data_IF_458168614531
#
_entry.id   IF_458168614531
#
_cell.length_a   1.000
_cell.length_b   1.000
_cell.length_c   1.000
_cell.angle_alpha   90.00
_cell.angle_beta   90.00
_cell.angle_gamma   90.00
#
_symmetry.space_group_name_H-M   'P 1'
#
loop_
_entity.id
_entity.type
_entity.pdbx_description
1 polymer ?
#
# COMPACT_ATOMS: atom_id res chain seq x y z
N UNK A 1 2.88 -22.95 -1.40
CA UNK A 1 1.99 -21.85 0.08
C UNK A 1 3.50 -20.75 1.05
N UNK A 2 4.55 -21.04 0.45
CA UNK A 2 5.52 -20.27 1.54
C UNK A 2 5.79 -19.22 1.26
N UNK A 3 4.84 -18.11 1.01
CA UNK A 3 5.48 -16.84 0.77
C UNK A 3 5.16 -15.73 2.01
N UNK A 4 5.17 -16.05 3.63
CA UNK A 4 5.26 -15.60 4.27
C UNK A 4 6.46 -14.86 4.55
N UNK A 5 7.07 -14.03 3.71
CA UNK A 5 8.11 -12.78 3.53
C UNK A 5 8.24 -12.94 4.82
N UNK A 6 9.16 -13.44 5.97
CA UNK A 6 9.52 -12.75 7.08
C UNK A 6 9.71 -11.66 7.11
N UNK A 7 8.73 -11.07 8.40
CA UNK A 7 9.05 -9.49 9.47
C UNK A 7 10.43 -9.59 9.92
N UNK A 8 11.35 -9.25 9.46
CA UNK A 8 12.70 -9.09 10.97
C UNK A 8 11.89 -7.97 11.32
N UNK A 9 11.22 -6.89 11.43
CA UNK A 9 10.73 -6.20 12.74
C UNK A 9 9.70 -6.30 12.88
N UNK A 10 9.36 -6.01 13.90
CA UNK A 10 7.48 -5.71 14.17
C UNK A 10 6.73 -6.76 13.85
N UNK A 11 5.45 -6.62 13.92
CA UNK A 11 4.09 -7.36 13.62
C UNK A 11 3.55 -6.86 12.88
N UNK A 12 2.46 -7.55 11.82
CA UNK A 12 1.41 -7.31 11.02
C UNK A 12 0.50 -8.75 11.70
N UNK A 13 -0.84 -8.26 12.16
CA UNK A 13 -1.78 -8.82 11.88
C UNK A 13 -2.65 -8.72 10.94
N UNK A 14 -3.06 -10.19 9.79
CA UNK A 14 -4.50 -10.03 9.33
C UNK A 14 -5.49 -10.16 9.79
N UNK A 15 -6.50 -9.66 10.10
CA UNK A 15 -7.79 -9.85 10.32
C UNK A 15 -8.66 -10.05 8.74
N UNK A 16 -9.01 -11.71 8.46
CA UNK A 16 -9.54 -12.18 7.17
C UNK A 16 -10.83 -12.03 7.65
N UNK A 17 -12.27 -11.84 6.78
CA UNK A 17 -13.08 -11.75 6.77
C UNK A 17 -14.06 -12.17 7.17
N UNK A 18 -13.48 -13.65 6.86
CA UNK A 18 -14.27 -15.02 8.06
C UNK A 18 -13.85 -14.97 8.82
N UNK A 19 -13.33 -13.69 9.72
CA UNK A 19 -12.90 -13.62 11.65
C UNK A 19 -12.18 -14.32 11.96
N UNK A 20 -11.22 -14.96 11.13
CA UNK A 20 -9.75 -15.47 11.37
C UNK A 20 -8.64 -14.67 11.26
N UNK A 21 -7.66 -14.81 12.27
CA UNK A 21 -6.63 -14.04 12.07
C UNK A 21 -5.20 -14.72 11.67
N UNK A 22 -4.75 -13.96 11.39
CA UNK A 22 -3.12 -14.65 11.20
C UNK A 22 -1.95 -13.54 11.65
N UNK A 23 -1.06 -13.99 12.37
CA UNK A 23 0.20 -12.73 13.12
C UNK A 23 1.25 -13.20 12.04
N UNK A 24 1.89 -12.72 11.33
CA UNK A 24 3.53 -12.68 10.72
C UNK A 24 4.40 -11.57 11.63
N UNK A 25 5.54 -12.18 11.84
CA UNK A 25 6.61 -11.47 12.13
C UNK A 25 6.80 -11.44 14.00
N UNK A 26 7.02 -10.35 14.50
CA UNK A 26 6.87 -10.81 15.85
C UNK A 26 8.60 -11.07 15.96
N UNK A 27 9.76 -11.29 15.72
CA UNK A 27 11.07 -11.81 16.13
C UNK A 27 11.74 -10.84 16.84
N UNK A 28 12.17 -9.95 16.28
CA UNK A 28 12.47 -8.59 16.75
C UNK A 28 11.54 -7.19 16.81
N UNK A 29 11.98 -6.39 17.77
CA UNK A 29 11.18 -4.85 17.63
C UNK A 29 11.16 -4.25 17.22
N UNK A 30 9.88 -3.33 16.76
CA UNK A 30 9.21 -2.99 15.67
C UNK A 30 7.69 -2.43 15.59
N UNK A 31 7.16 -1.87 14.69
CA UNK A 31 5.84 -1.58 14.60
C UNK A 31 4.86 -2.62 14.87
N UNK A 32 3.89 -2.58 15.65
CA UNK A 32 2.86 -3.32 15.54
C UNK A 32 1.18 -3.20 15.15
N UNK A 33 1.48 -3.56 13.79
CA UNK A 33 0.26 -3.16 12.68
C UNK A 33 -0.17 -4.18 12.78
N UNK A 34 -1.95 -3.64 12.80
CA UNK A 34 -2.86 -4.82 11.76
C UNK A 34 -3.66 -4.29 10.14
N UNK A 35 -3.66 -5.11 9.83
CA UNK A 35 -4.88 -5.09 8.42
C UNK A 35 -6.25 -6.14 8.47
N UNK A 36 -7.19 -5.27 8.14
CA UNK A 36 -8.46 -5.95 8.59
C UNK A 36 -8.97 -6.16 6.97
N UNK A 37 -8.84 -7.18 6.50
CA UNK A 37 -10.05 -7.36 5.64
C UNK A 37 -11.05 -7.22 5.13
N UNK A 38 -12.02 -6.59 4.29
CA UNK A 38 -13.22 -6.35 4.35
C UNK A 38 -13.90 -7.47 3.40
N UNK A 39 -13.11 -7.88 2.37
CA UNK A 39 -13.03 -8.83 1.24
C UNK A 39 -11.74 -9.23 0.74
N UNK A 40 -11.69 -10.63 -0.28
CA UNK A 40 -10.73 -10.84 -0.61
C UNK A 40 -10.01 -10.49 -1.96
N UNK A 41 -10.23 -8.93 -2.53
CA UNK A 41 -10.10 -8.36 -3.45
C UNK A 41 -8.43 -7.84 -3.51
N UNK A 42 -7.83 -7.56 -1.90
CA UNK A 42 -6.40 -6.85 -1.73
C UNK A 42 -5.41 -7.77 -2.68
N UNK A 43 -5.20 -9.07 -2.38
CA UNK A 43 -4.27 -9.81 -2.88
C UNK A 43 -4.08 -9.45 -4.43
N UNK A 44 -5.66 -9.47 -5.18
CA UNK A 44 -5.34 -9.51 -6.86
C UNK A 44 -4.87 -8.11 -7.16
N UNK A 45 -5.22 -6.91 -6.37
CA UNK A 45 -5.06 -5.49 -6.34
C UNK A 45 -3.81 -5.33 -6.34
N UNK A 46 -3.13 -6.01 -4.91
CA UNK A 46 -1.97 -5.89 -5.05
C UNK A 46 -0.63 -6.47 -5.58
N UNK A 47 -1.46 -7.71 -6.41
CA UNK A 47 -0.57 -8.45 -7.09
C UNK A 47 -0.51 -7.62 -8.68
N UNK A 48 -2.00 -6.99 -9.35
CA UNK A 48 -1.69 -6.49 -10.70
C UNK A 48 -1.40 -4.73 -10.85
N UNK A 49 -1.63 -4.38 -9.32
CA UNK A 49 -2.00 -2.70 -9.12
C UNK A 49 -0.55 -2.92 -7.96
N UNK A 50 0.64 -3.42 -7.52
CA UNK A 50 1.73 -2.65 -6.81
C UNK A 50 1.03 -2.37 -5.47
N UNK A 51 1.87 -1.28 -4.91
CA UNK A 51 1.65 -0.09 -4.07
C UNK A 51 0.16 0.54 -4.73
N UNK A 52 0.29 1.25 -5.63
CA UNK A 52 -0.61 1.83 -6.15
C UNK A 52 -2.18 1.09 -5.73
N UNK A 53 -1.74 -0.16 -5.97
CA UNK A 53 -3.69 -0.87 -6.09
C UNK A 53 -3.55 -1.58 -4.42
N UNK A 54 -2.54 -1.69 -3.61
CA UNK A 54 -2.71 -1.29 -2.19
C UNK A 54 -3.86 -0.28 -1.67
N UNK A 55 -2.62 0.94 -2.30
CA UNK A 55 -3.90 2.13 -1.93
C UNK A 55 -5.24 2.65 -2.65
N UNK A 56 -5.25 2.83 -3.57
CA UNK A 56 -6.54 2.44 -3.98
C UNK A 56 -7.96 1.36 -3.36
N UNK A 57 -7.03 0.03 -2.83
CA UNK A 57 -8.25 -0.81 -2.41
C UNK A 57 -8.57 -0.51 -0.66
N UNK A 58 -7.44 0.41 0.03
CA UNK A 58 -7.77 1.23 1.09
C UNK A 58 -8.81 2.01 0.68
N UNK A 59 -8.41 2.95 -0.19
CA UNK A 59 -9.35 4.17 -0.35
C UNK A 59 -10.91 3.46 -0.55
N UNK A 60 -11.28 2.45 -1.76
CA UNK A 60 -12.02 1.87 -1.88
C UNK A 60 -13.42 0.98 -0.89
N UNK A 61 -12.06 0.53 0.23
CA UNK A 61 -12.69 0.28 1.38
C UNK A 61 -12.74 -1.47 1.47
N UNK A 62 -11.84 -1.94 0.37
CA UNK A 62 -11.62 -3.53 0.42
C UNK A 62 -10.68 -4.34 1.62
N UNK A 63 -9.93 -3.08 2.55
CA UNK A 63 -9.45 -3.84 3.70
C UNK A 63 -9.01 -1.94 4.36
N UNK A 64 -8.70 -2.14 5.89
CA UNK A 64 -8.36 -0.82 6.67
C UNK A 64 -7.53 -1.35 7.47
N UNK A 65 -7.00 -0.56 8.68
CA UNK A 65 -6.51 -0.47 9.53
C UNK A 65 -6.74 0.44 11.14
N UNK A 66 -6.66 -0.31 11.76
CA UNK A 66 -7.42 0.79 13.21
C UNK A 66 -6.13 1.94 13.70
N UNK A 67 -5.03 1.83 12.33
CA UNK A 67 -3.95 2.61 12.74
C UNK A 67 -3.30 2.32 11.54
N UNK A 68 -3.42 3.11 10.09
CA UNK A 68 -2.78 2.69 8.93
C UNK A 68 -1.25 3.38 9.09
N UNK A 69 -1.19 5.02 9.92
CA UNK A 69 0.43 5.09 10.19
C UNK A 69 1.55 3.48 10.63
N UNK A 70 1.31 2.62 11.73
CA UNK A 70 1.95 1.54 11.97
C UNK A 70 2.00 0.43 11.23
N UNK A 71 1.03 0.51 10.13
CA UNK A 71 1.08 -0.09 8.99
C UNK A 71 1.87 0.02 7.92
N UNK A 72 1.91 1.42 7.75
CA UNK A 72 2.93 2.13 6.43
C UNK A 72 4.01 1.99 6.93
N UNK A 73 4.75 2.06 8.49
CA UNK A 73 5.64 2.15 9.22
C UNK A 73 6.30 0.87 8.95
N UNK A 74 5.52 -0.39 9.40
CA UNK A 74 6.02 -1.60 9.60
C UNK A 74 6.85 -1.71 8.04
N UNK A 75 6.33 -1.48 6.53
CA UNK A 75 6.97 -1.16 5.73
C UNK A 75 8.30 -0.71 5.36
N UNK A 76 8.00 0.31 5.61
CA UNK A 76 9.43 1.61 5.90
C UNK A 76 10.53 1.13 6.45
N UNK A 77 10.06 0.09 7.53
CA UNK A 77 11.62 -0.62 8.65
C UNK A 77 11.77 -1.67 7.70
N UNK A 78 10.82 -2.36 7.13
CA UNK A 78 11.67 -3.72 6.19
C UNK A 78 11.85 -3.30 4.66
N UNK A 79 11.89 -2.07 4.91
CA UNK A 79 12.14 -1.68 2.71
C UNK A 79 13.00 -3.01 2.38
N UNK A 80 14.39 -3.05 3.08
CA UNK A 80 15.20 -3.76 2.39
C UNK A 80 14.64 -5.12 1.97
N UNK A 81 13.43 -5.59 2.78
CA UNK A 81 13.09 -6.83 2.33
C UNK A 81 12.36 -6.99 1.20
N UNK A 82 11.28 -5.50 0.28
CA UNK A 82 11.01 -5.70 -0.41
C UNK A 82 11.85 -5.49 -1.60
N UNK A 83 13.00 -4.91 -1.35
CA UNK A 83 14.26 -4.76 -2.16
C UNK A 83 14.85 -6.04 -3.00
N UNK A 84 15.05 -6.63 -1.69
CA UNK A 84 15.49 -8.14 -1.70
C UNK A 84 14.53 -9.19 -2.52
N UNK A 85 13.27 -8.77 -2.33
CA UNK A 85 12.18 -10.11 -3.01
C UNK A 85 11.95 -9.10 -4.62
N UNK A 86 12.11 -8.19 -4.44
CA UNK A 86 12.13 -7.09 -5.73
C UNK A 86 13.69 -8.05 -6.90
N UNK A 87 14.71 -7.97 -6.14
CA UNK A 87 15.93 -8.04 -6.72
C UNK A 87 16.31 -9.70 -7.03
N UNK A 88 15.48 -10.77 -6.32
CA UNK A 88 15.49 -12.22 -6.36
C UNK A 88 14.56 -12.28 -7.54
N UNK A 89 13.66 -11.70 -7.74
CA UNK A 89 12.10 -11.92 -9.08
C UNK A 89 12.71 -10.88 -10.18
N UNK A 90 13.69 -10.70 -10.05
CA UNK A 90 14.13 -9.31 -11.06
C UNK A 90 13.61 -9.78 -12.59
N UNK A 91 13.65 -10.73 -13.60
CA UNK A 91 12.99 -10.98 -14.73
C UNK A 91 11.73 -11.16 -14.64
N UNK A 92 11.25 -11.81 -13.77
CA UNK A 92 9.41 -11.73 -13.66
C UNK A 92 8.76 -10.45 -13.49
N UNK A 93 9.70 -9.47 -12.15
CA UNK A 93 9.17 -8.42 -12.00
C UNK A 93 9.61 -7.21 -13.12
N UNK A 94 10.53 -7.16 -13.80
CA UNK A 94 10.68 -6.64 -14.94
C UNK A 94 9.54 -6.38 -15.88
N UNK A 95 9.60 -7.90 -16.24
CA UNK A 95 8.16 -7.95 -17.15
C UNK A 95 6.98 -7.38 -17.02
N UNK A 96 6.83 -7.92 -15.54
CA UNK A 96 5.58 -7.48 -15.26
C UNK A 96 5.11 -5.80 -14.98
N UNK A 97 6.47 -4.97 -14.54
CA UNK A 97 7.08 -3.71 -14.57
C UNK A 97 6.69 -3.15 -15.84
N UNK A 98 7.53 -3.95 -17.02
CA UNK A 98 7.43 -3.71 -18.56
C UNK A 98 5.87 -4.25 -18.89
N UNK A 99 5.30 -4.59 -18.81
CA UNK A 99 3.60 -5.29 -19.38
C UNK A 99 3.19 -3.63 -18.89
N UNK A 100 3.08 -3.63 -17.41
CA UNK A 100 2.56 -2.18 -16.83
C UNK A 100 2.67 -0.99 -16.69
N UNK A 101 3.98 -1.08 -18.02
CA UNK A 101 4.30 0.27 -18.42
C UNK A 101 3.95 0.33 -19.32
N UNK A 102 3.89 -0.62 -20.07
CA UNK A 102 2.83 -0.68 -21.39
C UNK A 102 1.50 -0.52 -21.32
N UNK A 103 1.08 -0.87 -20.39
CA UNK A 103 -0.48 0.15 -19.79
C UNK A 103 -0.79 1.12 -19.37
N UNK A 104 0.69 1.25 -18.72
CA UNK A 104 0.55 2.78 -17.83
C UNK A 104 1.43 3.81 -18.89
N UNK A 105 1.43 3.72 -20.63
CA UNK A 105 1.44 4.56 -21.39
C UNK A 105 -0.34 5.73 -21.16
N UNK A 106 0.25 6.76 -21.26
CA UNK A 106 -1.29 7.74 -20.82
C UNK A 106 -2.17 7.15 -22.51
N UNK A 107 -3.23 6.41 -22.11
CA UNK A 107 -4.38 6.19 -22.90
C UNK A 107 -5.13 7.20 -22.42
N UNK A 108 -5.48 8.17 -23.70
CA UNK A 108 -6.60 9.28 -23.17
C UNK A 108 -7.82 8.85 -21.96
N UNK A 109 -8.20 7.72 -22.07
CA UNK A 109 -9.34 7.36 -21.07
C UNK A 109 -8.33 7.38 -19.50
N UNK A 110 -7.31 6.83 -19.44
CA UNK A 110 -6.61 7.12 -18.13
C UNK A 110 -5.91 8.17 -17.69
N UNK A 111 -5.59 8.96 -18.61
CA UNK A 111 -5.33 9.96 -18.27
C UNK A 111 -6.58 11.07 -17.86
N UNK A 112 -7.68 10.97 -18.86
CA UNK A 112 -9.00 11.65 -18.42
C UNK A 112 -9.19 11.27 -16.86
N UNK A 113 -9.59 10.37 -16.44
CA UNK A 113 -9.87 9.54 -15.03
C UNK A 113 -8.50 10.24 -14.29
N UNK A 114 -7.48 10.10 -13.80
CA UNK A 114 -6.78 10.80 -13.31
C UNK A 114 -6.35 12.60 -13.22
N UNK A 115 -7.19 12.85 -14.54
CA UNK A 115 -6.86 14.43 -14.82
C UNK A 115 -8.31 15.26 -14.01
N UNK A 116 -9.17 14.49 -13.74
CA UNK A 116 -10.77 14.46 -12.85
C UNK A 116 -10.17 14.20 -11.76
N UNK A 117 -9.79 13.89 -11.13
CA UNK A 117 -9.07 13.85 -9.80
C UNK A 117 -8.28 14.77 -9.56
N UNK A 118 -8.50 15.85 -10.05
CA UNK A 118 -8.08 17.22 -9.76
C UNK A 118 -8.72 17.62 -8.25
N UNK A 119 -8.62 17.45 -7.45
CA UNK A 119 -9.75 17.68 -6.22
C UNK A 119 -9.92 19.36 -6.13
N UNK A 120 -10.66 20.52 -5.94
CA UNK A 120 -10.51 21.74 -6.15
C UNK A 120 -9.91 22.01 -4.28
N UNK A 121 -8.83 21.59 -3.76
CA UNK A 121 -8.02 21.75 -2.90
C UNK A 121 -7.70 23.26 -2.90
N UNK A 122 -8.29 24.27 -2.33
CA UNK A 122 -7.68 25.90 -2.28
C UNK A 122 -7.43 25.78 -0.37
N UNK A 123 -7.28 27.12 -0.54
CA UNK A 123 -6.79 27.34 1.10
C UNK A 123 -7.72 26.69 2.05
N UNK A 124 -8.88 27.34 1.78
CA UNK A 124 -9.81 26.96 2.66
C UNK A 124 -9.69 25.19 3.10
N UNK A 125 -9.02 24.12 2.31
CA UNK A 125 -8.90 22.76 3.25
C UNK A 125 -7.70 22.99 4.17
N UNK A 126 -6.33 23.59 3.11
CA UNK A 126 -5.17 23.74 4.15
C UNK A 126 -4.86 24.05 5.65
N UNK A 127 -5.76 25.66 5.56
CA UNK A 127 -6.16 26.77 6.69
C UNK A 127 -6.26 25.07 8.10
N UNK A 128 -7.33 24.20 7.83
CA UNK A 128 -7.41 23.49 8.58
C UNK A 128 -6.70 22.32 9.44
N UNK A 129 -5.39 22.24 9.10
CA UNK A 129 -4.49 21.57 9.54
C UNK A 129 -3.23 22.29 9.55
N UNK A 130 -2.73 23.31 8.50
CA UNK A 130 -1.36 23.89 8.55
C UNK A 130 -1.48 24.56 9.88
N UNK A 131 -0.21 25.19 10.06
CA UNK A 131 0.01 26.24 10.77
C UNK A 131 -0.05 27.70 10.01
N UNK A 132 -0.59 28.42 11.16
CA UNK A 132 -1.04 29.70 10.42
C UNK A 132 0.44 30.44 9.71
N UNK A 133 1.54 29.72 9.27
CA UNK A 133 2.72 30.45 8.11
C UNK A 133 1.88 29.41 6.65
N UNK A 134 1.07 29.05 6.61
CA UNK A 134 0.76 28.18 5.53
C UNK A 134 1.99 27.24 4.85
N UNK A 135 2.38 26.99 5.47
CA UNK A 135 4.22 26.52 5.28
C UNK A 135 4.20 25.03 5.05
N UNK A 136 3.77 24.63 3.54
CA UNK A 136 4.11 22.98 3.40
C UNK A 136 5.71 22.58 2.34
N UNK A 137 6.21 22.49 3.51
CA UNK A 137 6.98 21.69 3.09
C UNK A 137 8.29 20.70 3.80
#
# INVERSE_FOLDING_TARGET
>A
LSAAMGLPRGSLKVRMPDGRAVLVGGKAPGPDAELVLKNWRLPGRAFSGGTIGLAESYMDGDWDSPDVTSFLELFVVNSALGEKVAGGANWLINTVQRIRHWFNENTHTGSRRNISAHYDLGNAFYEKWLDPSMTYS
#
